data_IF_501313324601
#
_entry.id   IF_501313324601
#
_cell.length_a   1.000
_cell.length_b   1.000
_cell.length_c   1.000
_cell.angle_alpha   90.00
_cell.angle_beta   90.00
_cell.angle_gamma   90.00
#
_symmetry.space_group_name_H-M   'P 1'
#
loop_
_entity.id
_entity.type
_entity.pdbx_description
1 polymer ?
#
# COMPACT_ATOMS: atom_id res chain seq x y z
N UNK A 1 9.88 4.99 3.02
CA UNK A 1 8.75 5.81 2.59
C UNK A 1 7.86 4.96 3.92
N UNK A 2 6.81 5.82 4.34
CA UNK A 2 5.97 5.42 5.35
C UNK A 2 4.72 6.23 5.07
N UNK A 3 3.36 5.34 4.60
CA UNK A 3 2.27 6.06 3.95
C UNK A 3 1.45 6.37 5.77
N UNK A 4 0.66 7.08 6.22
CA UNK A 4 -0.48 6.91 7.11
C UNK A 4 -1.12 8.23 6.27
N UNK A 5 -2.10 7.08 5.82
CA UNK A 5 -3.47 8.00 5.50
C UNK A 5 -4.18 6.84 4.82
N UNK A 6 -5.89 7.15 4.59
CA UNK A 6 -6.44 6.09 3.94
C UNK A 6 -6.13 5.33 2.62
N UNK A 7 -6.61 4.18 2.40
CA UNK A 7 -6.34 3.45 1.31
C UNK A 7 -7.60 3.06 0.86
N UNK A 8 -7.47 2.96 -0.73
CA UNK A 8 -9.29 3.12 -1.22
C UNK A 8 -8.63 1.77 -1.98
N UNK A 9 -9.58 0.24 -1.81
CA UNK A 9 -9.30 -0.59 -2.51
C UNK A 9 -10.29 -0.55 -3.40
N UNK A 10 -10.32 -0.49 -4.98
CA UNK A 10 -11.33 -0.73 -6.39
C UNK A 10 -11.26 -1.70 -6.77
N UNK A 11 -12.57 -2.63 -6.24
CA UNK A 11 -12.46 -4.04 -6.56
C UNK A 11 -13.67 -4.04 -8.38
N UNK A 12 -13.98 -3.12 -8.41
CA UNK A 12 -14.36 -2.92 -9.61
C UNK A 12 -13.47 -2.72 -11.18
N UNK A 13 -12.20 -1.55 -10.59
CA UNK A 13 -11.39 -1.26 -11.33
C UNK A 13 -10.03 -1.13 -10.34
N UNK A 14 -9.76 -2.50 -10.43
CA UNK A 14 -8.45 -2.36 -9.78
C UNK A 14 -7.07 -1.51 -10.05
N UNK A 15 -6.76 -0.79 -10.84
CA UNK A 15 -6.12 0.35 -11.32
C UNK A 15 -6.42 1.54 -10.92
N UNK A 16 -7.30 1.70 -10.06
CA UNK A 16 -7.94 3.06 -9.76
C UNK A 16 -7.81 2.75 -8.12
N UNK A 17 -7.52 1.81 -7.71
CA UNK A 17 -7.33 1.66 -6.16
C UNK A 17 -5.81 2.50 -5.95
N UNK A 18 -6.14 3.97 -4.59
CA UNK A 18 -5.35 4.53 -4.19
C UNK A 18 -5.20 4.82 -2.72
N UNK A 19 -3.92 5.96 -2.91
CA UNK A 19 -3.92 6.33 -1.44
C UNK A 19 -4.10 7.52 -1.92
N UNK A 20 -5.50 8.25 -0.14
CA UNK A 20 -6.21 8.76 -0.38
C UNK A 20 -5.38 10.25 0.16
N UNK A 21 -5.11 11.22 -0.49
CA UNK A 21 -4.11 11.95 -0.22
C UNK A 21 -4.83 13.72 -0.17
N UNK A 22 -4.47 14.44 0.79
CA UNK A 22 -5.29 15.47 0.51
C UNK A 22 -5.56 16.16 -0.67
N UNK A 23 -4.73 16.48 -1.63
CA UNK A 23 -4.85 16.92 -2.87
C UNK A 23 -5.23 16.68 -4.09
N UNK A 24 -4.69 15.16 -4.02
CA UNK A 24 -4.19 14.66 -5.14
C UNK A 24 -3.99 13.23 -5.02
N UNK A 25 -5.22 12.03 -5.06
CA UNK A 25 -4.78 10.55 -4.52
C UNK A 25 -3.77 9.83 -5.48
N UNK A 26 -3.25 9.58 -5.00
CA UNK A 26 -2.24 8.23 -5.25
C UNK A 26 -2.79 7.29 -5.83
N UNK A 27 -2.95 6.93 -6.87
CA UNK A 27 -3.09 5.68 -7.55
C UNK A 27 -2.22 4.51 -8.06
N UNK A 28 -3.28 3.46 -7.83
CA UNK A 28 -2.10 2.08 -8.34
C UNK A 28 -1.35 2.47 -9.77
N UNK A 29 -2.54 3.46 -10.56
CA UNK A 29 -1.92 3.40 -11.84
C UNK A 29 -0.89 4.70 -11.85
N UNK A 30 -0.26 5.47 -11.02
CA UNK A 30 0.58 6.44 -10.94
C UNK A 30 1.78 5.78 -10.43
N UNK A 31 1.81 4.43 -9.04
CA UNK A 31 2.62 4.22 -8.50
C UNK A 31 3.19 2.76 -9.77
N UNK A 32 2.76 2.43 -10.60
CA UNK A 32 3.12 1.46 -11.39
C UNK A 32 4.01 1.88 -12.84
N UNK A 33 3.94 3.69 -13.27
CA UNK A 33 4.36 4.15 -13.60
C UNK A 33 5.73 4.99 -13.01
N UNK A 34 5.45 5.07 -11.94
CA UNK A 34 6.50 5.70 -11.02
C UNK A 34 7.94 5.17 -11.00
N UNK A 35 9.37 5.68 -10.69
CA UNK A 35 9.99 5.07 -10.48
C UNK A 35 11.41 5.92 -9.10
N UNK A 36 11.32 4.94 -8.14
CA UNK A 36 12.39 5.61 -7.30
C UNK A 36 13.31 4.10 -6.85
N UNK A 37 14.28 4.11 -7.39
CA UNK A 37 15.35 3.20 -7.68
C UNK A 37 16.43 2.93 -6.63
N UNK A 38 16.10 3.65 -5.39
CA UNK A 38 16.81 4.19 -4.27
C UNK A 38 15.84 3.67 -2.97
N UNK A 39 14.86 2.98 -3.08
CA UNK A 39 13.94 2.98 -2.20
C UNK A 39 13.74 1.89 -1.93
N UNK A 40 14.53 1.47 -0.33
CA UNK A 40 14.52 0.30 0.15
C UNK A 40 13.40 -0.25 0.98
N UNK A 41 12.92 0.40 1.48
CA UNK A 41 11.66 -0.43 1.92
C UNK A 41 10.60 0.76 2.31
N UNK A 42 8.86 0.41 2.38
CA UNK A 42 7.98 1.24 2.58
C UNK A 42 7.13 0.46 3.40
N UNK A 43 6.13 1.23 4.32
CA UNK A 43 5.56 0.86 5.44
C UNK A 43 4.07 1.72 5.27
N UNK A 44 2.88 0.57 4.60
CA UNK A 44 1.91 1.29 4.43
C UNK A 44 0.75 0.98 5.57
N UNK A 45 0.75 2.10 6.53
CA UNK A 45 0.00 2.57 7.35
C UNK A 45 -1.39 2.73 6.71
N UNK A 46 -2.26 2.23 5.97
CA UNK A 46 -3.38 2.27 5.24
C UNK A 46 -4.51 1.30 4.78
N UNK A 47 -5.31 1.12 4.92
CA UNK A 47 -6.59 0.47 4.94
C UNK A 47 -6.37 -0.46 3.74
N UNK A 48 -6.49 -1.90 3.84
CA UNK A 48 -6.37 -2.82 2.95
C UNK A 48 -5.05 -3.04 1.66
N UNK A 49 -4.36 -2.32 2.25
CA UNK A 49 -3.28 -1.69 1.20
C UNK A 49 -2.34 -3.25 0.24
N UNK A 50 -2.90 -3.84 1.11
CA UNK A 50 -1.98 -5.14 0.63
C UNK A 50 -2.99 -6.22 0.51
N UNK A 51 -4.21 -5.82 0.30
CA UNK A 51 -5.25 -6.85 0.05
C UNK A 51 -5.79 -6.85 -1.11
N UNK A 52 -5.56 -7.72 -2.02
CA UNK A 52 -6.77 -8.01 -3.32
C UNK A 52 -7.90 -7.70 -3.30
N UNK A 53 -8.49 -7.36 -4.13
CA UNK A 53 -10.28 -7.23 -4.63
C UNK A 53 -10.37 -8.83 -5.21
N UNK A 54 -11.02 -9.64 -4.26
CA UNK A 54 -11.15 -11.33 -4.51
C UNK A 54 -12.44 -10.86 -5.59
N UNK A 55 -12.23 -10.96 -6.94
CA UNK A 55 -12.55 -11.13 -8.62
C UNK A 55 -12.43 -12.84 -9.00
N UNK A 56 -12.91 -13.56 -8.77
CA UNK A 56 -13.11 -15.15 -9.17
C UNK A 56 -12.97 -15.01 -10.40
N UNK A 57 -12.70 -13.62 -11.59
CA UNK A 57 -12.27 -14.25 -12.89
C UNK A 57 -11.39 -13.89 -13.49
N UNK A 58 -10.45 -13.33 -12.77
CA UNK A 58 -9.24 -12.95 -12.72
C UNK A 58 -8.06 -13.76 -12.09
N UNK A 59 -7.63 -14.85 -12.40
CA UNK A 59 -6.12 -15.91 -11.50
C UNK A 59 -5.16 -14.46 -11.11
N UNK A 60 -5.44 -13.82 -12.51
CA UNK A 60 -3.84 -12.96 -12.30
C UNK A 60 -3.45 -11.89 -10.91
N UNK A 61 -2.99 -12.96 -10.18
CA UNK A 61 -2.00 -12.03 -9.26
C UNK A 61 -1.64 -10.33 -8.72
N UNK A 62 -2.25 -10.68 -7.65
CA UNK A 62 -1.29 -9.21 -6.62
C UNK A 62 -1.58 -7.69 -7.19
N UNK A 63 -2.61 -7.85 -7.84
CA UNK A 63 -2.67 -6.11 -8.09
C UNK A 63 -3.33 -5.32 -6.40
N UNK A 64 -2.49 -4.88 -5.55
CA UNK A 64 -2.25 -4.18 -4.90
C UNK A 64 -2.36 -3.23 -4.45
N UNK A 65 -2.04 -1.89 -3.36
CA UNK A 65 -1.17 -0.96 -3.41
C UNK A 65 0.39 -1.49 -3.41
N UNK A 66 0.21 -2.05 -2.14
CA UNK A 66 1.85 -3.07 -1.74
C UNK A 66 2.42 -3.28 -2.85
N UNK A 67 2.33 -3.88 -3.93
CA UNK A 67 2.39 -4.44 -4.85
C UNK A 67 3.29 -3.58 -5.87
N UNK A 68 2.25 -2.43 -5.95
CA UNK A 68 2.40 -1.09 -7.27
C UNK A 68 3.37 -0.65 -6.44
N UNK A 69 3.64 -0.29 -5.32
CA UNK A 69 5.24 0.55 -4.23
C UNK A 69 6.68 -0.63 -5.05
N UNK A 70 6.14 -1.94 -4.98
CA UNK A 70 7.45 -3.01 -5.44
C UNK A 70 7.31 -2.28 -7.10
N UNK A 71 6.28 -2.47 -8.07
CA UNK A 71 6.71 -2.22 -8.98
C UNK A 71 7.70 -0.61 -9.48
N UNK A 72 7.22 0.16 -8.20
CA UNK A 72 7.80 1.38 -8.74
C UNK A 72 9.33 1.44 -8.00
N UNK A 73 9.57 -0.08 -7.53
CA UNK A 73 11.56 0.41 -7.00
C UNK A 73 11.31 0.03 -5.80
N UNK A 74 10.29 -0.19 -4.54
CA UNK A 74 10.56 -0.24 -4.11
C UNK A 74 10.98 -1.80 -2.98
N UNK A 75 12.48 -2.14 -2.63
CA UNK A 75 12.84 -3.47 -2.29
C UNK A 75 11.79 -4.59 -1.20
N UNK A 76 10.92 -3.53 -0.56
CA UNK A 76 10.38 -4.34 0.52
C UNK A 76 9.59 -3.43 1.04
N UNK A 77 7.88 -4.45 0.94
CA UNK A 77 6.91 -3.24 1.51
C UNK A 77 6.39 -4.08 2.89
N UNK A 78 5.66 -3.39 4.00
CA UNK A 78 4.90 -3.91 4.55
C UNK A 78 3.57 -3.30 4.30
N UNK A 79 2.17 -3.85 4.47
CA UNK A 79 1.06 -3.25 4.27
C UNK A 79 -0.02 -4.31 5.41
N UNK A 80 -1.38 -3.73 4.83
CA UNK A 80 -2.52 -3.95 5.61
C UNK A 80 -3.49 -5.20 4.61
N UNK A 81 -3.68 -6.18 5.32
CA UNK A 81 -4.71 -7.15 4.73
C UNK A 81 -6.13 -6.76 5.27
N UNK A 82 -6.21 -6.06 6.36
CA UNK A 82 -7.46 -5.58 6.50
C UNK A 82 -7.99 -3.93 6.88
N UNK A 83 -9.42 -3.54 6.36
CA UNK A 83 -9.72 -2.31 6.76
C UNK A 83 -9.02 -1.76 8.20
N UNK A 84 -7.96 -1.12 7.99
CA UNK A 84 -6.97 -0.57 9.88
C UNK A 84 -7.82 0.25 10.04
N UNK A 85 -8.06 0.94 11.37
CA UNK A 85 -8.81 1.80 12.10
C UNK A 85 -8.41 2.51 12.72
N UNK A 86 -8.37 4.08 12.54
CA UNK A 86 -7.02 5.49 12.57
C UNK A 86 -6.14 4.82 13.81
N UNK A 87 -6.86 4.47 14.68
CA UNK A 87 -6.32 3.93 16.14
C UNK A 87 -5.13 2.88 16.05
N UNK A 88 -5.24 1.97 14.71
CA UNK A 88 -4.30 1.07 14.81
C UNK A 88 -2.74 1.61 14.29
N UNK A 89 -2.89 2.20 13.24
CA UNK A 89 -1.68 2.72 12.28
C UNK A 89 -0.55 3.58 13.92
N UNK A 90 -0.81 4.39 14.71
CA UNK A 90 -0.05 5.03 15.93
C UNK A 90 0.70 3.74 17.08
N UNK A 91 -0.33 2.58 16.85
CA UNK A 91 -0.18 1.52 17.71
C UNK A 91 1.23 0.47 17.06
N UNK A 92 0.63 0.75 16.16
CA UNK A 92 1.69 -0.74 15.60
C UNK A 92 3.24 -0.61 14.86
N UNK A 93 2.91 0.92 14.21
CA UNK A 93 4.19 1.54 14.20
C UNK A 93 5.34 1.93 14.46
N UNK A 94 5.09 2.59 16.22
CA UNK A 94 6.48 2.41 16.68
C UNK A 94 6.70 1.27 16.80
N UNK A 95 6.06 0.27 17.40
CA UNK A 95 6.37 -0.77 17.67
C UNK A 95 7.26 -1.94 16.56
N UNK A 96 6.49 -1.58 15.30
CA UNK A 96 7.49 -2.05 13.93
C UNK A 96 8.96 -1.48 14.22
N UNK A 97 8.89 -0.40 14.19
CA UNK A 97 9.92 0.91 13.67
C UNK A 97 11.43 0.45 14.72
N UNK A 98 10.58 0.30 16.03
CA UNK A 98 11.50 -0.24 17.20
C UNK A 98 11.76 -1.94 17.06
N UNK A 99 11.56 -2.64 16.44
CA UNK A 99 12.62 -3.93 15.99
C UNK A 99 13.19 -4.07 14.62
N UNK A 100 12.61 -2.65 13.68
CA UNK A 100 13.00 -2.91 12.49
C UNK A 100 14.84 -2.77 12.31
N UNK A 101 15.42 -2.05 13.51
CA UNK A 101 16.90 -1.67 13.57
C UNK A 101 17.72 -2.78 14.23
N UNK A 102 17.19 -3.72 15.08
CA UNK A 102 17.45 -4.24 15.94
C UNK A 102 18.37 -5.80 15.28
#
# INVERSE_FOLDING_TARGET
VHFACHGRLNTAEPFRSEFELQDDPLSLSDLVHARLPNADFAFLAACDSATSGGTTNTPDESLHLATAMQFCGVRSVVGTLWPMADVDGPRVAPVFYQHMFK
#
